data_IF_074559067876
#
_entry.id   IF_074559067876
#
_cell.length_a   1.000
_cell.length_b   1.000
_cell.length_c   1.000
_cell.angle_alpha   90.00
_cell.angle_beta   90.00
_cell.angle_gamma   90.00
#
_symmetry.space_group_name_H-M   'P 1'
#
loop_
_entity.id
_entity.type
_entity.pdbx_description
1 polymer ?
#
# COMPACT_ATOMS: atom_id res chain seq x y z
N UNK A 1 -1.82 21.09 -1.09
CA UNK A 1 -1.24 20.80 0.09
C UNK A 1 -1.68 21.17 1.00
N UNK A 2 -2.48 21.88 1.82
CA UNK A 2 -3.02 22.23 2.70
C UNK A 2 -4.22 22.11 2.56
N UNK A 3 -4.49 21.24 1.66
CA UNK A 3 -6.35 20.60 1.96
C UNK A 3 -6.33 19.22 3.01
N UNK A 4 -4.83 18.42 2.61
CA UNK A 4 -4.54 17.62 3.94
C UNK A 4 -4.34 17.69 5.05
N UNK A 5 -3.92 18.75 5.30
CA UNK A 5 -3.48 18.85 6.54
C UNK A 5 -4.71 19.35 6.77
N UNK A 6 -5.62 20.22 6.95
CA UNK A 6 -6.94 21.31 6.78
C UNK A 6 -7.91 20.25 7.29
N UNK A 7 -8.15 19.01 6.43
CA UNK A 7 -8.88 17.99 7.15
C UNK A 7 -8.31 16.95 7.72
N UNK A 8 -6.89 16.66 8.60
CA UNK A 8 -6.83 16.28 9.37
C UNK A 8 -5.91 14.72 8.92
N UNK A 9 -5.57 14.68 7.66
CA UNK A 9 -5.03 13.92 6.92
C UNK A 9 -3.44 13.59 7.36
N UNK A 10 -3.13 13.85 8.50
CA UNK A 10 -1.47 13.60 9.34
C UNK A 10 -1.59 12.51 10.39
N UNK A 11 -0.22 12.58 10.65
CA UNK A 11 0.22 11.30 11.59
C UNK A 11 -0.52 11.72 13.22
N UNK A 12 -1.07 12.62 13.53
CA UNK A 12 -2.05 12.93 14.47
C UNK A 12 -3.49 12.99 14.74
N UNK A 13 -3.54 12.94 13.31
CA UNK A 13 -5.25 13.14 13.20
C UNK A 13 -5.98 11.51 12.53
N UNK A 14 -5.92 10.88 11.53
CA UNK A 14 -6.89 9.67 10.65
C UNK A 14 -5.90 8.94 10.74
N UNK A 15 -6.73 7.70 10.87
CA UNK A 15 -5.78 6.45 10.51
C UNK A 15 -5.24 6.11 9.48
N UNK A 16 -3.78 6.03 9.02
CA UNK A 16 -3.58 5.19 7.86
C UNK A 16 -4.26 4.86 6.82
N UNK A 17 -5.54 3.92 6.90
CA UNK A 17 -6.66 3.76 6.19
C UNK A 17 -7.60 4.72 5.61
N UNK A 18 -8.47 5.41 6.97
CA UNK A 18 -8.67 6.46 6.86
C UNK A 18 -8.37 7.62 5.57
N UNK A 19 -6.96 8.06 5.98
CA UNK A 19 -6.09 9.12 5.29
C UNK A 19 -5.92 8.56 3.78
N UNK A 20 -5.64 7.57 3.57
CA UNK A 20 -4.97 6.61 2.32
C UNK A 20 -6.79 6.59 1.46
N UNK A 21 -7.32 6.47 1.94
CA UNK A 21 -9.12 7.05 1.80
C UNK A 21 -9.45 8.41 1.23
N UNK A 22 -9.22 9.10 2.48
CA UNK A 22 -9.24 10.73 1.69
C UNK A 22 -8.54 11.43 0.72
N UNK A 23 -7.35 10.47 0.68
CA UNK A 23 -6.07 10.74 -0.30
C UNK A 23 -6.99 10.19 -1.69
N UNK A 24 -7.61 9.20 -1.70
CA UNK A 24 -7.86 8.27 -3.20
C UNK A 24 -9.56 9.37 -3.39
N UNK A 25 -10.13 9.54 -2.52
CA UNK A 25 -11.39 10.22 -2.84
C UNK A 25 -11.39 11.59 -3.01
N UNK A 26 -10.32 12.47 -2.54
CA UNK A 26 -10.32 13.99 -2.70
C UNK A 26 -9.56 14.61 -2.99
N UNK A 27 -8.01 14.17 -2.80
CA UNK A 27 -6.82 14.35 -3.78
C UNK A 27 -6.17 14.02 -5.00
N UNK A 28 -6.56 12.85 -4.78
CA UNK A 28 -6.05 11.88 -6.18
C UNK A 28 -6.64 12.72 -7.28
N UNK A 29 -8.39 12.82 -7.49
CA UNK A 29 -8.75 13.23 -8.68
C UNK A 29 -8.57 14.36 -9.09
N UNK A 30 -8.13 15.14 -8.10
CA UNK A 30 -6.98 16.75 -8.21
C UNK A 30 -6.38 16.32 -9.55
N UNK A 31 -5.23 15.42 -8.80
CA UNK A 31 -4.26 14.75 -10.53
C UNK A 31 -4.27 14.09 -11.47
N UNK A 32 -5.70 13.49 -11.42
CA UNK A 32 -6.40 12.50 -12.27
C UNK A 32 -7.15 13.47 -13.74
N UNK A 33 -7.72 14.71 -13.32
CA UNK A 33 -8.14 15.82 -14.09
C UNK A 33 -7.34 15.80 -15.25
N UNK A 34 -8.26 15.15 -16.77
CA UNK A 34 -7.35 15.25 -18.21
C UNK A 34 -6.56 14.18 -18.45
N UNK A 35 -5.94 13.37 -17.29
CA UNK A 35 -5.53 12.36 -17.75
C UNK A 35 -5.80 11.08 -18.51
N UNK A 36 -7.35 11.24 -18.39
CA UNK A 36 -7.81 10.10 -19.37
C UNK A 36 -7.80 10.61 -21.08
N UNK A 37 -7.48 11.55 -21.65
CA UNK A 37 -7.33 12.35 -22.87
C UNK A 37 -5.68 12.81 -23.02
N UNK A 38 -5.29 12.84 -22.24
CA UNK A 38 -3.70 13.45 -21.83
C UNK A 38 -2.47 12.25 -23.12
N UNK A 39 -2.02 12.31 -23.75
CA UNK A 39 -0.74 12.08 -23.99
C UNK A 39 0.52 12.17 -23.05
N UNK A 40 0.35 11.20 -21.60
CA UNK A 40 1.50 11.91 -20.88
C UNK A 40 3.05 11.35 -21.59
N UNK A 41 4.02 12.09 -21.26
CA UNK A 41 5.39 12.04 -21.47
C UNK A 41 6.16 11.08 -20.23
N UNK A 42 7.26 10.29 -20.40
CA UNK A 42 7.61 9.87 -19.25
C UNK A 42 8.14 10.27 -18.34
N UNK A 43 8.61 12.27 -18.71
CA UNK A 43 8.94 13.21 -17.33
C UNK A 43 7.16 13.69 -16.87
N UNK A 44 6.18 13.46 -17.62
CA UNK A 44 4.83 13.96 -16.60
C UNK A 44 4.27 12.64 -15.78
N UNK A 45 4.86 11.51 -16.19
CA UNK A 45 4.27 10.22 -15.30
C UNK A 45 5.49 10.52 -13.93
N UNK A 46 6.65 10.94 -13.83
CA UNK A 46 7.64 10.86 -13.10
C UNK A 46 7.40 12.00 -11.97
N UNK A 47 6.12 12.98 -12.32
CA UNK A 47 6.08 14.05 -12.34
C UNK A 47 4.72 13.99 -10.67
N UNK A 48 3.87 12.74 -11.84
CA UNK A 48 2.86 12.31 -11.00
C UNK A 48 3.09 11.58 -9.82
N UNK A 49 3.70 10.55 -9.97
CA UNK A 49 4.36 9.87 -9.02
C UNK A 49 4.89 10.26 -8.12
N UNK A 50 5.76 11.64 -8.13
CA UNK A 50 6.22 12.24 -6.84
C UNK A 50 5.98 12.81 -6.23
N UNK A 51 4.54 13.51 -6.62
CA UNK A 51 3.28 14.66 -6.18
C UNK A 51 2.44 13.30 -5.10
N UNK A 52 2.33 12.11 -5.58
CA UNK A 52 1.82 10.91 -5.22
C UNK A 52 2.66 10.37 -4.08
N UNK A 53 3.94 10.29 -4.16
CA UNK A 53 4.62 9.98 -3.21
C UNK A 53 4.95 10.55 -1.87
N UNK A 54 4.77 12.04 -2.32
CA UNK A 54 5.22 13.42 -1.34
C UNK A 54 3.86 13.03 -0.57
N UNK A 55 2.63 13.48 -0.61
CA UNK A 55 1.19 13.04 -0.17
C UNK A 55 1.42 11.60 0.79
N UNK A 56 1.25 11.13 0.07
CA UNK A 56 1.82 9.45 0.72
C UNK A 56 2.75 9.28 2.22
N UNK A 57 4.08 10.25 1.89
CA UNK A 57 4.77 10.93 2.88
C UNK A 57 4.49 11.75 3.97
N UNK A 58 4.14 12.36 3.84
CA UNK A 58 3.00 13.39 4.57
C UNK A 58 1.81 12.87 4.99
N UNK A 59 1.03 12.15 4.90
CA UNK A 59 -0.24 11.00 5.24
C UNK A 59 0.40 10.30 6.76
N UNK A 60 1.57 9.51 6.91
CA UNK A 60 2.29 8.84 7.42
C UNK A 60 3.36 9.86 8.22
N UNK A 61 3.75 11.33 8.15
CA UNK A 61 4.69 11.78 9.08
C UNK A 61 5.96 11.26 8.53
N UNK A 62 6.06 10.14 6.89
CA UNK A 62 7.59 10.06 7.52
C UNK A 62 8.54 10.84 6.78
N UNK A 63 9.61 10.56 6.16
CA UNK A 63 11.33 10.97 5.87
C UNK A 63 10.90 11.36 4.68
N UNK A 64 11.71 12.26 3.87
CA UNK A 64 11.20 12.25 2.68
C UNK A 64 12.21 11.60 1.58
N UNK A 65 12.92 10.83 2.11
CA UNK A 65 13.73 9.47 1.35
C UNK A 65 12.80 7.91 2.03
N UNK A 66 11.45 8.24 3.35
CA UNK A 66 10.79 6.90 3.25
C UNK A 66 10.79 6.20 1.89
N UNK A 67 10.61 4.85 2.10
CA UNK A 67 9.90 4.07 0.93
C UNK A 67 8.15 4.44 0.87
N UNK A 68 7.85 4.34 -0.54
CA UNK A 68 6.37 4.92 -0.72
C UNK A 68 5.84 3.69 -1.44
N UNK A 69 6.70 2.34 -2.02
CA UNK A 69 6.00 1.27 -2.30
C UNK A 69 5.33 0.41 -1.37
N UNK A 70 5.92 0.57 0.23
CA UNK A 70 5.65 -0.59 0.97
C UNK A 70 4.15 0.37 1.62
N UNK A 71 4.05 1.81 1.03
CA UNK A 71 2.65 2.43 1.85
C UNK A 71 1.68 2.05 0.58
N UNK A 72 2.37 2.35 -1.13
CA UNK A 72 1.32 1.78 -2.04
C UNK A 72 0.49 0.46 -1.95
N UNK A 73 1.34 -0.93 -1.52
CA UNK A 73 0.95 -1.57 -1.04
C UNK A 73 -0.17 -2.10 -0.19
N UNK A 74 0.47 -1.72 1.23
CA UNK A 74 -0.57 -1.80 2.33
C UNK A 74 -1.67 -0.94 2.37
N UNK A 75 -1.93 0.13 1.18
CA UNK A 75 -3.10 0.85 1.53
C UNK A 75 -4.00 0.37 0.27
N UNK A 76 -2.87 -0.79 -0.60
CA UNK A 76 -4.05 -1.24 -1.76
C UNK A 76 -3.80 0.63 -3.26
N UNK A 77 -2.71 0.89 -3.00
CA UNK A 77 -2.82 2.44 -4.03
C UNK A 77 -1.77 1.97 -5.49
N UNK A 78 -2.70 1.95 -6.24
CA UNK A 78 -2.03 1.68 -7.62
C UNK A 78 -0.90 3.22 -7.73
N UNK A 79 0.22 2.67 -8.35
CA UNK A 79 0.91 3.52 -9.38
C UNK A 79 0.12 4.83 -10.44
N UNK A 80 0.61 6.04 -9.78
CA UNK A 80 0.11 7.26 -11.05
C UNK A 80 -0.30 6.93 -12.55
N UNK A 81 1.45 6.20 -12.67
CA UNK A 81 1.45 5.37 -14.39
C UNK A 81 0.49 4.28 -13.95
N UNK A 82 0.07 3.26 -14.00
CA UNK A 82 -0.90 2.26 -14.08
C UNK A 82 -2.76 2.79 -14.19
N UNK A 83 -2.30 4.04 -13.01
CA UNK A 83 -3.86 5.18 -12.75
C UNK A 83 -4.12 6.04 -14.45
N UNK A 84 -3.47 6.52 -14.68
CA UNK A 84 -3.43 7.13 -15.99
C UNK A 84 -3.70 6.15 -17.00
N UNK A 85 -3.13 5.25 -17.00
CA UNK A 85 -3.38 3.65 -18.09
C UNK A 85 -4.71 3.39 -18.22
N UNK A 86 -5.14 2.89 -17.15
CA UNK A 86 -6.33 2.57 -16.96
C UNK A 86 -7.63 3.49 -16.94
N UNK A 87 -7.23 4.95 -16.57
CA UNK A 87 -8.28 5.97 -16.95
C UNK A 87 -8.45 6.39 -18.50
N UNK A 88 -7.21 6.18 -19.29
CA UNK A 88 -7.44 6.54 -20.63
C UNK A 88 -7.92 5.38 -21.30
N UNK A 89 -7.72 3.66 -21.02
CA UNK A 89 -8.24 2.80 -20.94
C UNK A 89 -10.12 2.97 -21.15
N UNK A 90 -10.17 3.42 -19.89
CA UNK A 90 -11.98 3.33 -19.61
C UNK A 90 -12.05 4.34 -20.87
N UNK A 91 -12.09 5.85 -20.73
CA UNK A 91 -12.28 6.50 -21.61
C UNK A 91 -12.38 6.29 -23.31
N UNK A 92 -10.88 4.86 -23.55
CA UNK A 92 -11.21 4.15 -25.11
C UNK A 92 -12.27 3.47 -24.87
N UNK A 93 -12.25 3.11 -24.18
CA UNK A 93 -14.01 1.84 -23.61
C UNK A 93 -15.06 3.10 -24.28
N UNK A 94 -15.49 3.72 -23.30
CA UNK A 94 -16.59 4.16 -23.58
C UNK A 94 -16.53 4.95 -24.82
N UNK A 95 -15.56 5.75 -25.26
CA UNK A 95 -16.03 6.25 -26.81
C UNK A 95 -16.40 5.08 -27.52
N UNK A 96 -15.91 3.96 -27.54
CA UNK A 96 -16.61 3.06 -28.44
C UNK A 96 -18.16 3.57 -28.58
N UNK A 97 -18.63 3.22 -27.67
CA UNK A 97 -19.77 3.12 -27.76
C UNK A 97 -21.11 4.41 -27.38
N UNK A 98 -20.23 5.42 -27.78
CA UNK A 98 -20.82 7.04 -27.77
C UNK A 98 -21.69 7.18 -29.07
N UNK A 99 -23.16 7.63 -28.93
CA UNK A 99 -23.88 7.66 -30.28
C UNK A 99 -22.95 8.64 -31.57
N UNK A 100 -23.55 8.25 -32.74
CA UNK A 100 -22.67 8.42 -33.94
C UNK A 100 -22.59 10.23 -34.00
N UNK A 101 -23.55 10.84 -33.61
CA UNK A 101 -23.66 12.07 -33.81
C UNK A 101 -22.86 13.00 -32.60
N UNK A 102 -22.00 12.22 -31.55
CA UNK A 102 -21.45 13.00 -30.47
C UNK A 102 -20.37 13.49 -31.31
N UNK A 103 -19.87 14.58 -30.89
CA UNK A 103 -19.06 15.50 -31.08
C UNK A 103 -17.44 14.60 -31.52
N UNK A 104 -17.29 13.63 -30.36
CA UNK A 104 -15.95 12.85 -29.94
C UNK A 104 -16.31 11.40 -31.00
N UNK A 105 -17.27 11.24 -31.73
CA UNK A 105 -17.32 10.37 -33.06
C UNK A 105 -17.34 10.89 -34.32
N UNK A 106 -18.26 12.09 -34.83
CA UNK A 106 -17.46 12.80 -35.43
C UNK A 106 -16.61 13.53 -36.25
N UNK A 107 -15.72 13.50 -35.24
CA UNK A 107 -14.15 14.16 -35.15
C UNK A 107 -13.74 12.86 -35.45
N UNK A 108 -13.49 11.87 -34.85
CA UNK A 108 -12.66 10.85 -34.92
C UNK A 108 -13.20 9.92 -36.74
N UNK A 109 -14.45 9.99 -37.14
CA UNK A 109 -14.79 9.40 -38.01
C UNK A 109 -14.14 10.68 -39.33
N UNK A 110 -14.31 12.18 -39.22
CA UNK A 110 -13.87 12.68 -40.38
C UNK A 110 -12.69 13.67 -40.20
N UNK A 111 -11.92 13.70 -38.85
CA UNK A 111 -11.08 14.29 -39.03
C UNK A 111 -10.10 13.32 -37.66
N UNK A 112 -9.76 11.96 -38.33
CA UNK A 112 -8.54 11.27 -37.69
C UNK A 112 -7.16 11.47 -37.27
N UNK A 113 -6.90 12.85 -37.75
CA UNK A 113 -5.44 13.63 -37.86
C UNK A 113 -5.75 14.25 -36.49
N UNK A 114 -6.78 15.02 -36.13
CA UNK A 114 -7.32 15.28 -34.66
C UNK A 114 -7.74 14.76 -33.72
N UNK A 115 -8.21 13.65 -33.97
CA UNK A 115 -8.26 12.45 -33.45
C UNK A 115 -7.18 11.77 -32.29
N UNK A 116 -7.19 12.48 -30.97
CA UNK A 116 -6.51 12.03 -29.90
C UNK A 116 -6.36 10.63 -29.62
N UNK A 117 -7.67 9.59 -29.97
CA UNK A 117 -8.05 8.31 -29.62
C UNK A 117 -7.02 7.43 -30.14
N UNK A 118 -6.44 7.02 -31.31
CA UNK A 118 -5.67 6.96 -32.04
C UNK A 118 -4.40 6.47 -31.25
N UNK A 119 -4.21 7.76 -30.63
CA UNK A 119 -2.61 7.63 -29.32
C UNK A 119 -3.35 7.48 -28.37
N UNK A 120 -4.16 7.43 -28.01
CA UNK A 120 -5.03 7.05 -26.25
C UNK A 120 -5.02 5.94 -26.52
N UNK A 121 -5.05 5.06 -27.41
CA UNK A 121 -5.59 3.86 -27.53
C UNK A 121 -4.69 3.01 -27.72
N UNK A 122 -2.91 3.22 -27.66
CA UNK A 122 -2.00 2.46 -27.28
C UNK A 122 -1.57 2.17 -26.44
N UNK A 123 -2.67 1.96 -24.95
CA UNK A 123 -2.04 1.79 -23.70
C UNK A 123 -2.33 0.07 -23.98
N UNK A 124 -1.22 -0.50 -22.75
CA UNK A 124 -0.47 -1.71 -22.49
C UNK A 124 -2.12 -2.29 -22.13
N UNK A 125 -3.11 -1.48 -21.15
CA UNK A 125 -4.17 -2.41 -21.07
C UNK A 125 -5.62 -2.43 -21.95
N UNK A 126 -5.44 -1.54 -23.03
CA UNK A 126 -6.38 -1.78 -24.19
C UNK A 126 -5.95 -2.84 -25.19
N UNK A 127 -4.45 -3.01 -25.25
CA UNK A 127 -4.04 -4.43 -25.64
C UNK A 127 -4.01 -5.57 -25.17
N UNK A 128 -4.00 -5.35 -23.94
CA UNK A 128 -4.76 -7.01 -23.54
C UNK A 128 -6.25 -6.97 -23.27
N UNK A 129 -7.04 -6.62 -23.54
CA UNK A 129 -8.40 -6.86 -23.72
C UNK A 129 -8.79 -8.10 -24.47
N UNK A 130 -9.54 -8.85 -23.43
CA UNK A 130 -9.95 -9.99 -24.42
C UNK A 130 -10.98 -10.10 -25.70
N UNK A 131 -10.92 -10.82 -25.96
CA UNK A 131 -12.52 -10.48 -26.82
C UNK A 131 -13.62 -10.82 -26.35
N UNK A 132 -13.69 -12.00 -25.20
CA UNK A 132 -14.75 -12.38 -24.90
C UNK A 132 -15.35 -11.10 -23.50
N UNK A 133 -14.57 -10.26 -23.15
CA UNK A 133 -14.86 -9.41 -22.36
C UNK A 133 -16.36 -8.11 -22.53
N UNK A 134 -17.08 -8.65 -21.79
CA UNK A 134 -18.17 -7.49 -21.62
C UNK A 134 -17.92 -5.93 -21.03
N UNK A 135 -17.34 -5.16 -22.54
CA UNK A 135 -17.05 -4.12 -22.17
C UNK A 135 -18.38 -2.88 -22.25
N UNK A 136 -19.08 -3.15 -21.76
CA UNK A 136 -19.94 -2.32 -21.60
C UNK A 136 -20.64 -2.76 -19.56
N UNK A 137 -20.20 -3.73 -19.16
CA UNK A 137 -19.82 -4.13 -17.81
C UNK A 137 -18.71 -3.13 -17.23
N UNK A 138 -18.85 -2.31 -16.19
CA UNK A 138 -17.74 -1.78 -15.69
C UNK A 138 -17.11 -2.47 -14.67
N UNK A 139 -17.83 -2.98 -13.94
CA UNK A 139 -17.31 -4.14 -12.88
C UNK A 139 -16.42 -5.38 -13.74
N UNK A 140 -16.71 -5.90 -14.99
CA UNK A 140 -16.06 -6.65 -15.84
C UNK A 140 -14.87 -5.65 -16.03
N UNK A 141 -14.46 -4.79 -16.82
CA UNK A 141 -13.55 -3.87 -16.94
C UNK A 141 -12.66 -3.79 -15.50
N UNK A 142 -13.59 -3.18 -14.63
CA UNK A 142 -12.68 -3.07 -13.68
C UNK A 142 -11.97 -4.42 -12.90
N UNK A 143 -12.64 -5.40 -12.90
CA UNK A 143 -12.02 -6.82 -12.63
C UNK A 143 -10.60 -7.41 -12.87
N UNK A 144 -10.94 -7.02 -14.36
CA UNK A 144 -9.83 -7.11 -15.48
C UNK A 144 -8.63 -6.37 -15.18
N UNK A 145 -8.84 -5.10 -15.23
CA UNK A 145 -7.70 -4.03 -15.17
C UNK A 145 -6.98 -4.51 -13.58
N UNK A 146 -7.71 -5.13 -12.68
CA UNK A 146 -7.18 -5.38 -11.13
C UNK A 146 -6.25 -7.13 -11.35
N UNK A 147 -6.87 -7.53 -12.37
CA UNK A 147 -5.76 -8.58 -12.56
C UNK A 147 -4.54 -8.75 -13.20
N UNK A 148 -4.70 -7.43 -14.48
CA UNK A 148 -3.79 -6.97 -15.24
C UNK A 148 -2.63 -6.56 -13.89
N UNK A 149 -3.06 -6.23 -13.15
CA UNK A 149 -2.32 -5.15 -11.39
C UNK A 149 -1.53 -6.03 -10.90
N UNK A 150 -2.67 -7.49 -10.73
CA UNK A 150 -1.83 -8.33 -9.73
C UNK A 150 -0.75 -9.04 -10.48
N UNK A 151 -0.63 -9.30 -11.42
CA UNK A 151 0.06 -10.38 -12.65
C UNK A 151 1.15 -8.96 -12.67
N UNK A 152 1.42 -8.02 -12.73
CA UNK A 152 2.14 -6.87 -13.08
C UNK A 152 3.09 -6.89 -11.40
N UNK A 153 2.48 -6.57 -10.54
CA UNK A 153 2.68 -7.27 -9.39
C UNK A 153 3.53 -8.09 -8.77
N UNK A 154 3.11 -9.60 -9.38
CA UNK A 154 3.56 -10.85 -9.28
C UNK A 154 4.99 -10.44 -10.21
N UNK A 155 5.46 -10.13 -11.11
CA UNK A 155 6.41 -10.15 -11.82
C UNK A 155 7.49 -8.96 -10.75
N UNK A 156 6.46 -8.18 -10.99
CA UNK A 156 7.62 -6.63 -9.90
C UNK A 156 8.27 -7.87 -8.43
N UNK A 157 7.64 -8.18 -7.87
CA UNK A 157 7.65 -9.16 -6.71
C UNK A 157 8.99 -9.94 -6.77
N UNK A 158 8.98 -10.93 -8.39
CA UNK A 158 9.81 -11.78 -8.77
C UNK A 158 11.46 -11.11 -8.91
N UNK A 159 11.22 -9.77 -9.18
CA UNK A 159 12.57 -9.16 -9.80
C UNK A 159 12.97 -8.23 -9.53
N UNK A 160 12.50 -7.91 -7.99
CA UNK A 160 12.88 -6.81 -6.73
C UNK A 160 13.25 -7.86 -5.80
N UNK A 161 14.76 -6.97 -5.35
CA UNK A 161 15.37 -7.63 -4.20
C UNK A 161 15.08 -6.57 -2.71
N UNK A 162 14.38 -5.98 -3.10
CA UNK A 162 14.08 -5.28 -1.60
C UNK A 162 13.15 -5.41 -0.79
N UNK A 163 14.17 -5.89 0.75
CA UNK A 163 13.31 -6.84 1.89
C UNK A 163 12.04 -6.67 2.33
N UNK A 164 11.79 -5.11 2.40
CA UNK A 164 10.59 -4.59 3.45
C UNK A 164 9.63 -4.85 2.17
N UNK A 165 9.06 -4.84 0.91
CA UNK A 165 8.30 -5.25 0.16
C UNK A 165 8.16 -6.74 -0.22
N UNK A 166 9.07 -7.57 -0.37
CA UNK A 166 9.18 -8.84 -0.03
C UNK A 166 8.58 -9.71 1.29
N UNK A 167 9.00 -8.88 2.35
CA UNK A 167 8.07 -8.86 3.52
C UNK A 167 6.86 -8.90 3.72
N UNK A 168 5.92 -8.11 2.52
CA UNK A 168 4.75 -7.61 2.23
C UNK A 168 3.90 -8.48 1.64
N UNK A 169 2.64 -9.20 1.74
CA UNK A 169 1.77 -9.93 1.53
C UNK A 169 1.60 -9.90 -0.71
N UNK A 170 1.80 -11.57 -0.82
CA UNK A 170 2.25 -11.59 -2.10
C UNK A 170 1.35 -10.90 -3.30
N UNK A 171 -0.36 -10.79 -2.50
CA UNK A 171 -1.05 -10.63 -3.16
C UNK A 171 -1.85 -8.64 -2.80
N UNK A 172 -2.23 -8.15 -3.74
CA UNK A 172 -2.82 -6.63 -3.60
C UNK A 172 -4.01 -6.97 -2.60
N UNK A 173 -4.18 -5.96 -1.51
CA UNK A 173 -5.25 -5.72 -0.72
C UNK A 173 -5.15 -4.64 0.23
N UNK A 174 -5.70 -4.42 0.97
CA UNK A 174 -5.94 -3.57 2.30
C UNK A 174 -5.24 -4.10 3.01
N UNK A 175 -3.69 -4.33 3.48
CA UNK A 175 -3.42 -4.99 4.44
C UNK A 175 -4.07 -4.87 6.03
N UNK A 176 -4.27 -6.00 6.51
CA UNK A 176 -4.85 -6.39 7.42
C UNK A 176 -4.78 -5.46 8.46
N UNK A 177 -2.62 -5.00 8.99
CA UNK A 177 -2.93 -4.20 9.87
C UNK A 177 -3.64 -3.15 9.71
N UNK A 178 -4.12 -2.37 8.38
CA UNK A 178 -4.80 -1.27 8.64
C UNK A 178 -6.29 -1.00 9.53
N UNK A 179 -6.75 -2.31 9.83
CA UNK A 179 -8.13 -2.28 9.74
C UNK A 179 -8.35 -3.80 10.96
N UNK A 180 -7.41 -4.11 10.99
CA UNK A 180 -7.91 -5.22 11.89
C UNK A 180 -7.99 -4.76 13.50
N UNK A 181 -9.10 -5.26 14.54
CA UNK A 181 -8.89 -4.55 15.94
C UNK A 181 -7.49 -4.46 16.54
N UNK A 182 -7.13 -3.34 16.79
CA UNK A 182 -5.82 -2.98 17.71
C UNK A 182 -5.99 -1.23 18.11
N UNK A 183 -5.30 -0.69 19.09
CA UNK A 183 -5.28 0.70 19.39
C UNK A 183 -4.52 0.99 18.56
N UNK A 184 -4.40 2.54 18.92
CA UNK A 184 -3.67 3.62 17.90
C UNK A 184 -2.11 3.33 18.20
N UNK A 185 -1.85 2.73 18.98
CA UNK A 185 -0.05 2.64 19.65
C UNK A 185 0.05 1.32 18.70
N UNK A 186 -0.96 0.15 19.06
CA UNK A 186 -0.16 -1.50 18.65
C UNK A 186 -0.52 -0.87 17.02
N UNK A 187 -1.44 -0.45 16.42
CA UNK A 187 -1.48 -0.45 14.92
C UNK A 187 0.10 0.48 14.49
N UNK A 188 0.38 1.31 14.71
CA UNK A 188 1.37 2.58 14.32
C UNK A 188 2.79 1.78 14.46
N UNK A 189 2.80 0.53 15.72
CA UNK A 189 3.71 -0.72 15.36
C UNK A 189 3.88 -1.40 14.68
N UNK A 190 2.85 -1.75 14.36
CA UNK A 190 2.44 -2.62 12.88
C UNK A 190 3.23 -2.03 11.49
N UNK A 191 2.66 -0.74 11.95
CA UNK A 191 2.82 0.49 10.15
C UNK A 191 4.41 0.28 10.40
N UNK A 192 4.88 0.43 11.32
CA UNK A 192 6.72 1.08 11.83
C UNK A 192 7.47 0.05 11.57
N UNK A 193 6.51 -1.52 11.91
CA UNK A 193 7.88 -2.33 11.73
C UNK A 193 7.40 -2.81 9.84
N UNK A 194 6.12 -2.65 9.35
CA UNK A 194 6.16 -2.68 8.22
C UNK A 194 7.16 -1.79 7.11
N UNK A 195 6.79 -1.00 7.56
CA UNK A 195 7.93 0.43 6.92
C UNK A 195 9.28 0.31 7.22
N UNK A 196 9.82 -0.79 7.96
CA UNK A 196 11.35 -0.47 8.33
C UNK A 196 11.73 0.56 9.36
N UNK A 197 10.64 1.18 9.58
CA UNK A 197 10.88 2.41 11.33
C UNK A 197 11.19 1.89 12.24
N UNK A 198 10.74 0.38 12.34
CA UNK A 198 11.09 -0.09 13.81
C UNK A 198 11.90 -1.69 13.44
N UNK A 199 12.45 -1.77 13.78
CA UNK A 199 13.82 -0.68 15.08
C UNK A 199 14.37 0.56 14.81
N UNK A 200 13.94 0.79 13.38
CA UNK A 200 14.90 2.24 12.59
C UNK A 200 16.21 2.26 12.58
N UNK A 201 17.11 3.49 12.68
CA UNK A 201 18.43 3.34 12.61
C UNK A 201 19.06 2.01 13.59
N UNK A 202 19.83 1.58 13.58
CA UNK A 202 20.67 0.82 14.36
C UNK A 202 21.57 1.81 15.34
N UNK A 203 20.93 0.98 16.84
CA UNK A 203 21.77 1.69 17.82
C UNK A 203 22.36 0.28 18.68
N UNK A 204 23.03 0.75 19.88
CA UNK A 204 23.83 -0.20 20.56
C UNK A 204 22.60 -0.67 21.17
N UNK A 205 22.21 -2.16 21.49
CA UNK A 205 21.04 -3.11 21.95
C UNK A 205 21.79 -2.99 23.63
N UNK A 206 20.48 -2.51 24.81
CA UNK A 206 20.42 -2.41 25.94
C UNK A 206 21.36 -3.66 26.61
N UNK A 207 21.08 -5.06 25.65
CA UNK A 207 21.50 -6.61 25.70
C UNK A 207 22.83 -6.59 25.93
N UNK A 208 23.57 -5.44 24.91
CA UNK A 208 25.08 -5.26 25.16
C UNK A 208 26.10 -6.44 24.38
N UNK A 209 24.72 -7.25 23.72
CA UNK A 209 25.65 -8.20 22.43
C UNK A 209 25.75 -7.76 21.08
N UNK A 210 24.51 -7.03 20.54
CA UNK A 210 24.69 -6.71 19.12
C UNK A 210 24.08 -5.07 18.80
N UNK A 211 24.04 -4.70 17.94
CA UNK A 211 22.81 -3.18 17.80
C UNK A 211 21.57 -3.74 17.33
N UNK A 212 20.30 -2.77 17.55
CA UNK A 212 19.28 -2.83 17.35
C UNK A 212 18.65 -2.89 16.00
N UNK A 213 18.99 -3.99 15.29
CA UNK A 213 18.48 -4.64 14.09
C UNK A 213 17.37 -5.47 14.48
N UNK A 214 16.72 -5.62 13.38
CA UNK A 214 15.46 -6.37 12.93
C UNK A 214 16.07 -8.34 13.10
N UNK A 215 17.15 -8.28 12.59
CA UNK A 215 18.04 -9.17 12.61
C UNK A 215 18.02 -10.03 14.20
N UNK A 216 18.88 -8.73 14.77
CA UNK A 216 19.19 -9.25 16.32
C UNK A 216 18.03 -8.99 17.33
N UNK A 217 16.75 -8.69 17.10
CA UNK A 217 15.68 -8.30 17.68
C UNK A 217 14.92 -9.53 17.71
N UNK A 218 14.89 -11.03 17.01
CA UNK A 218 14.39 -11.98 16.51
C UNK A 218 15.00 -13.14 18.08
N UNK A 219 16.33 -12.95 18.21
CA UNK A 219 17.18 -13.44 19.58
C UNK A 219 17.45 -13.12 20.43
N UNK A 220 16.98 -11.68 20.85
CA UNK A 220 17.61 -10.84 21.85
C UNK A 220 16.57 -11.32 23.23
N UNK A 221 17.50 -11.07 24.19
CA UNK A 221 17.04 -11.52 25.51
C UNK A 221 16.29 -10.62 26.15
N UNK A 222 16.66 -9.82 25.24
CA UNK A 222 15.15 -8.69 26.24
C UNK A 222 13.85 -9.23 25.76
N UNK A 223 13.50 -9.66 24.95
CA UNK A 223 12.13 -10.20 24.65
C UNK A 223 11.80 -11.48 24.71
N UNK A 224 10.73 -11.99 25.54
CA UNK A 224 10.86 -13.57 25.97
C UNK A 224 10.54 -14.29 24.99
N UNK A 225 11.61 -15.12 25.02
CA UNK A 225 11.51 -16.34 23.89
C UNK A 225 10.20 -17.15 23.68
N UNK A 226 9.47 -17.17 24.67
CA UNK A 226 8.33 -17.86 24.79
C UNK A 226 7.09 -17.27 24.07
N UNK A 227 7.36 -16.09 23.65
CA UNK A 227 6.39 -15.03 22.94
C UNK A 227 6.77 -15.40 21.33
N UNK A 228 8.26 -15.62 21.00
CA UNK A 228 8.44 -15.90 19.27
C UNK A 228 8.50 -17.34 19.29
N UNK A 229 7.91 -18.27 20.42
CA UNK A 229 7.39 -19.86 19.81
C UNK A 229 6.16 -19.92 19.49
N UNK A 230 4.96 -19.01 20.20
CA UNK A 230 3.51 -18.57 19.59
C UNK A 230 3.65 -18.18 18.37
N UNK A 231 4.28 -17.57 17.83
CA UNK A 231 3.93 -17.13 16.44
C UNK A 231 4.39 -17.94 15.22
N UNK A 232 3.54 -18.19 14.30
CA UNK A 232 3.46 -18.94 13.33
C UNK A 232 5.18 -19.08 12.49
N UNK A 233 5.38 -20.45 12.20
CA UNK A 233 6.69 -20.76 11.75
C UNK A 233 6.69 -20.71 9.88
N UNK A 234 7.80 -19.37 9.86
CA UNK A 234 8.08 -20.30 8.52
C UNK A 234 8.82 -21.46 7.78
N UNK A 235 7.85 -22.13 6.92
CA UNK A 235 8.30 -23.05 5.99
C UNK A 235 9.98 -22.93 5.53
N UNK A 236 10.32 -21.73 5.15
CA UNK A 236 11.49 -21.35 4.86
C UNK A 236 12.58 -20.41 5.68
N UNK A 237 13.61 -21.13 6.23
CA UNK A 237 14.31 -19.70 7.22
C UNK A 237 15.02 -19.02 7.06
N UNK A 238 14.81 -18.17 5.65
CA UNK A 238 14.83 -16.70 5.53
C UNK A 238 14.04 -16.08 5.41
N UNK A 239 12.85 -16.11 5.83
CA UNK A 239 11.47 -15.22 6.31
C UNK A 239 11.57 -15.00 7.57
N UNK A 240 11.86 -13.66 7.98
CA UNK A 240 11.54 -12.88 9.42
C UNK A 240 9.85 -13.66 9.61
N UNK A 241 10.04 -14.29 10.58
CA UNK A 241 9.07 -14.82 11.51
C UNK A 241 7.88 -13.65 12.20
N UNK A 242 8.73 -12.28 12.33
CA UNK A 242 7.34 -11.44 12.57
C UNK A 242 6.97 -11.02 11.26
N UNK A 243 7.36 -10.92 9.79
CA UNK A 243 6.53 -10.57 9.04
C UNK A 243 6.15 -11.56 8.45
N UNK A 244 6.79 -13.08 8.68
CA UNK A 244 5.39 -13.86 8.29
C UNK A 244 4.48 -13.87 9.50
N UNK A 245 4.70 -13.81 10.36
CA UNK A 245 3.08 -13.51 11.52
C UNK A 245 2.04 -12.20 10.61
N UNK A 246 2.65 -11.37 10.30
CA UNK A 246 1.77 -10.04 9.85
C UNK A 246 1.00 -10.79 8.57
N UNK A 247 2.19 -11.53 7.98
CA UNK A 247 1.69 -11.84 6.06
C UNK A 247 0.25 -12.79 6.94
N UNK A 248 0.55 -13.60 8.16
CA UNK A 248 -0.90 -14.71 8.36
C UNK A 248 -1.89 -14.00 8.84
N UNK A 249 -2.09 -12.57 9.25
CA UNK A 249 -3.08 -11.92 9.59
C UNK A 249 -4.46 -12.58 8.66
N UNK A 250 -5.64 -12.83 9.48
CA UNK A 250 -6.66 -12.42 8.63
C UNK A 250 -7.03 -11.73 7.93
N UNK A 251 -8.07 -11.90 6.59
CA UNK A 251 -8.59 -11.14 5.67
C UNK A 251 -9.36 -10.21 6.01
N UNK A 252 -10.13 -10.58 7.56
CA UNK A 252 -11.54 -10.17 7.54
C UNK A 252 -11.51 -9.78 8.80
N UNK A 253 -11.83 -8.75 9.33
CA UNK A 253 -12.17 -8.19 11.16
C UNK A 253 -13.17 -9.27 11.45
N UNK A 254 -13.67 -10.22 10.93
CA UNK A 254 -15.15 -11.14 11.49
C UNK A 254 -14.45 -12.34 11.43
N UNK A 255 -12.97 -12.61 10.78
CA UNK A 255 -12.28 -14.17 11.42
C UNK A 255 -12.05 -14.07 12.57
N UNK A 256 -11.77 -15.35 12.96
CA UNK A 256 -11.43 -15.45 14.82
C UNK A 256 -10.29 -14.64 15.19
N UNK A 257 -10.10 -14.39 16.47
CA UNK A 257 -8.23 -13.87 16.18
C UNK A 257 -7.43 -14.54 16.33
N UNK A 258 -6.63 -14.44 15.88
CA UNK A 258 -5.47 -15.68 16.10
C UNK A 258 -4.41 -15.69 17.14
N UNK A 259 -4.48 -16.96 17.61
CA UNK A 259 -3.82 -16.87 19.22
C UNK A 259 -2.67 -16.34 19.22
N UNK A 260 -1.99 -16.27 18.51
CA UNK A 260 -0.57 -15.36 18.05
C UNK A 260 -0.52 -13.69 17.87
N UNK A 261 -1.90 -13.31 17.86
CA UNK A 261 -2.16 -11.92 18.10
C UNK A 261 -1.81 -11.24 19.15
N UNK A 262 -2.23 -11.91 20.29
CA UNK A 262 -1.55 -10.78 21.60
C UNK A 262 0.19 -11.29 21.30
N UNK A 263 0.38 -12.55 21.70
CA UNK A 263 2.06 -12.11 21.47
C UNK A 263 2.85 -11.68 20.49
N UNK A 264 2.41 -11.05 18.92
CA UNK A 264 3.14 -10.35 18.21
C UNK A 264 3.06 -8.95 18.30
N UNK A 265 1.53 -8.34 19.02
CA UNK A 265 1.57 -7.50 19.90
C UNK A 265 2.42 -6.94 20.74
N UNK A 266 3.06 -8.00 21.61
CA UNK A 266 3.73 -7.76 22.61
C UNK A 266 4.81 -7.86 22.62
N UNK A 267 5.63 -8.38 21.24
CA UNK A 267 7.08 -8.68 20.74
C UNK A 267 6.98 -6.90 20.14
N UNK A 268 6.19 -6.56 19.92
CA UNK A 268 6.46 -5.55 18.73
C UNK A 268 6.73 -4.36 19.98
N UNK A 269 5.75 -4.33 21.27
CA UNK A 269 5.91 -3.36 22.28
C UNK A 269 7.21 -3.49 22.78
N UNK A 270 7.83 -4.71 23.34
CA UNK A 270 8.90 -5.01 23.84
C UNK A 270 10.32 -4.68 22.93
N UNK A 271 10.01 -4.95 21.63
CA UNK A 271 11.08 -4.40 20.44
C UNK A 271 10.89 -2.36 20.45
N UNK A 272 9.41 -1.92 20.20
CA UNK A 272 9.45 -0.68 20.16
C UNK A 272 10.06 -0.03 22.36
N UNK A 273 10.17 -0.42 23.05
CA UNK A 273 10.69 -0.58 24.08
C UNK A 273 12.29 -0.32 24.40
N UNK A 274 12.96 -1.59 23.43
CA UNK A 274 14.33 -1.76 23.97
C UNK A 274 14.99 -0.51 22.07
N UNK A 275 14.22 0.29 21.66
CA UNK A 275 14.64 0.68 20.52
C UNK A 275 14.18 2.09 20.80
N UNK A 276 13.01 2.75 21.79
CA UNK A 276 12.95 3.78 22.37
C UNK A 276 12.92 4.30 24.15
N UNK A 277 13.60 3.73 24.61
CA UNK A 277 13.54 3.64 25.96
C UNK A 277 12.93 4.71 26.91
N UNK A 278 13.19 6.22 26.18
CA UNK A 278 12.41 6.88 26.95
C UNK A 278 11.09 7.49 26.29
N UNK A 279 9.98 6.19 25.69
CA UNK A 279 9.41 6.80 25.33
C UNK A 279 7.92 6.24 26.62
N UNK A 280 6.87 6.88 26.36
CA UNK A 280 5.65 6.68 27.15
C UNK A 280 4.70 5.25 26.83
N UNK A 281 5.38 4.39 28.14
CA UNK A 281 4.83 3.30 28.19
C UNK A 281 3.54 2.64 29.09
N UNK A 282 3.70 3.75 30.02
CA UNK A 282 2.64 3.44 31.56
C UNK A 282 1.64 3.46 31.31
N UNK A 283 0.92 3.05 30.14
CA UNK A 283 -0.80 2.89 29.74
C UNK A 283 -1.20 1.98 28.90
N UNK A 284 -0.09 0.94 28.35
CA UNK A 284 0.09 0.03 27.78
C UNK A 284 -0.08 -1.65 28.39
N UNK A 285 -0.78 -2.07 29.29
CA UNK A 285 -0.81 -3.11 30.33
C UNK A 285 -1.73 -4.40 29.61
N UNK A 286 -2.54 -4.24 28.68
CA UNK A 286 -3.14 -5.09 27.89
C UNK A 286 -3.19 -5.10 26.32
N UNK A 287 -2.34 -6.07 25.51
CA UNK A 287 -2.66 -5.89 24.38
C UNK A 287 -2.98 -6.82 23.68
N UNK A 288 -3.63 -6.56 22.63
CA UNK A 288 -4.89 -7.00 21.40
C UNK A 288 -5.98 -7.07 22.51
N UNK A 289 -6.47 -6.47 23.43
CA UNK A 289 -7.69 -6.26 24.28
C UNK A 289 -9.00 -6.25 23.05
N UNK A 290 -9.03 -5.10 22.37
CA UNK A 290 -9.79 -4.61 21.05
C UNK A 290 -10.28 -5.72 20.50
N UNK A 291 -9.92 -6.98 20.24
CA UNK A 291 -10.15 -8.20 19.46
C UNK A 291 -10.31 -8.98 20.63
N UNK A 292 -12.22 -9.11 20.59
CA UNK A 292 -13.06 -9.72 21.41
C UNK A 292 -13.76 -10.63 20.40
#
# INVERSE_FOLDING_TARGET
MATLNSVGACRSGFSLLLSSRLYKTFVRPKFEYGLAISTLLKQDIKVLESIQDKCLRMIVGGHATSSTIVLKHICNLPSMKFRADALMAKFCIRSRFLPAQCLLSLLHRHHTVYSSLVSLGKTHLLSNLPPTLKLRSPSAVKNHFESIREAGFATFLQSNTQVLIQACRPVLGVDPILFLPASRVERSRLIRWRMGWLPGKPKECPCGSDHTSRRHLLDCPLVPMALFEQLPQPDQDQIHRIDFAITSLPLSSQEPRPAYWIPLLTILWHIDVICNPDGDYSHETEHGALWI
#
